data_IF_944667809321
#
_entry.id   IF_944667809321
#
_cell.length_a   1.000
_cell.length_b   1.000
_cell.length_c   1.000
_cell.angle_alpha   90.00
_cell.angle_beta   90.00
_cell.angle_gamma   90.00
#
_symmetry.space_group_name_H-M   'P 1'
#
loop_
_entity.id
_entity.type
_entity.pdbx_description
1 polymer ?
#
# COMPACT_ATOMS: atom_id res chain seq x y z
N UNK A 1 -45.59 40.48 -23.37
CA UNK A 1 -44.57 39.14 -23.66
C UNK A 1 -43.43 39.71 -22.63
N UNK A 2 -43.27 40.30 -21.23
CA UNK A 2 -42.14 40.47 -20.79
C UNK A 2 -41.86 39.56 -19.52
N UNK A 3 -43.10 39.34 -18.99
CA UNK A 3 -43.34 38.23 -17.36
C UNK A 3 -42.83 36.67 -18.34
N UNK A 4 -43.13 35.95 -19.23
CA UNK A 4 -42.48 34.87 -19.67
C UNK A 4 -41.06 34.54 -19.45
N UNK A 5 -40.55 35.89 -20.00
CA UNK A 5 -38.88 35.47 -20.09
C UNK A 5 -38.04 35.71 -18.63
N UNK A 6 -38.61 36.35 -17.80
CA UNK A 6 -38.66 36.67 -16.30
C UNK A 6 -38.63 34.84 -15.73
N UNK A 7 -39.38 34.71 -15.91
CA UNK A 7 -39.79 33.16 -15.26
C UNK A 7 -39.31 32.12 -15.53
N UNK A 8 -38.32 32.14 -17.09
CA UNK A 8 -37.48 31.26 -17.64
C UNK A 8 -36.03 30.85 -16.97
N UNK A 9 -35.81 32.55 -16.63
CA UNK A 9 -34.40 33.15 -15.73
C UNK A 9 -34.30 33.05 -14.55
N UNK A 10 -35.74 32.80 -13.53
CA UNK A 10 -36.12 32.62 -12.39
C UNK A 10 -35.79 30.51 -12.55
N UNK A 11 -36.36 30.01 -13.47
CA UNK A 11 -36.00 28.73 -13.25
C UNK A 11 -34.73 28.39 -13.06
N UNK A 12 -33.82 28.74 -14.43
CA UNK A 12 -32.61 28.71 -14.61
C UNK A 12 -31.31 28.99 -13.34
N UNK A 13 -31.79 30.06 -12.77
CA UNK A 13 -31.06 30.27 -11.62
C UNK A 13 -31.52 29.10 -10.28
N UNK A 14 -33.34 28.59 -10.23
CA UNK A 14 -33.29 27.82 -9.33
C UNK A 14 -33.11 26.30 -9.65
N UNK A 15 -32.58 26.22 -11.03
CA UNK A 15 -32.02 24.95 -11.16
C UNK A 15 -30.47 24.72 -11.18
N UNK A 16 -30.04 26.28 -11.08
CA UNK A 16 -28.72 25.62 -11.04
C UNK A 16 -27.92 25.66 -9.33
N UNK A 17 -28.87 26.65 -8.43
CA UNK A 17 -28.60 26.70 -7.33
C UNK A 17 -29.27 25.24 -6.50
N UNK A 18 -29.69 24.68 -6.85
CA UNK A 18 -30.39 23.25 -6.94
C UNK A 18 -29.03 22.18 -7.33
N UNK A 19 -28.47 22.37 -8.60
CA UNK A 19 -27.28 21.80 -9.16
C UNK A 19 -25.89 21.97 -7.80
N UNK A 20 -25.98 23.61 -7.64
CA UNK A 20 -24.76 23.41 -6.56
C UNK A 20 -24.93 22.79 -5.27
N UNK A 21 -26.41 22.87 -4.50
CA UNK A 21 -26.90 22.17 -3.15
C UNK A 21 -26.36 20.65 -3.65
N UNK A 22 -26.60 20.18 -4.36
CA UNK A 22 -26.56 18.31 -4.96
C UNK A 22 -25.40 18.36 -4.77
N UNK A 23 -24.29 18.89 -6.01
CA UNK A 23 -22.94 18.97 -6.01
C UNK A 23 -22.37 19.02 -4.86
N UNK A 24 -22.39 20.00 -4.19
CA UNK A 24 -21.73 19.96 -2.38
C UNK A 24 -22.12 18.35 -1.53
N UNK A 25 -23.56 18.32 -1.70
CA UNK A 25 -24.20 17.46 -0.63
C UNK A 25 -23.43 16.01 -1.64
N UNK A 26 -23.43 15.72 -2.49
CA UNK A 26 -22.83 14.40 -3.09
C UNK A 26 -20.83 14.54 -3.13
N UNK A 27 -20.64 15.65 -3.00
CA UNK A 27 -18.94 16.05 -2.75
C UNK A 27 -18.54 15.44 -1.30
N UNK A 28 -19.49 15.75 -0.38
CA UNK A 28 -19.48 15.50 1.13
C UNK A 28 -19.68 14.31 1.62
N UNK A 29 -20.66 13.42 0.49
CA UNK A 29 -21.19 12.24 1.02
C UNK A 29 -20.35 11.42 0.24
N UNK A 30 -19.30 11.61 -0.73
CA UNK A 30 -18.57 10.51 -1.56
C UNK A 30 -18.49 9.79 -0.79
N UNK A 31 -18.27 8.35 -0.30
CA UNK A 31 -17.87 7.61 0.81
C UNK A 31 -16.52 7.41 0.57
N UNK A 32 -15.57 7.81 1.96
CA UNK A 32 -14.47 8.00 2.37
C UNK A 32 -13.99 6.09 2.05
N UNK A 33 -13.56 5.47 0.69
CA UNK A 33 -12.50 4.74 0.40
C UNK A 33 -11.44 5.38 1.65
N UNK A 34 -11.59 5.58 2.61
CA UNK A 34 -9.98 5.95 3.75
C UNK A 34 -9.01 4.37 3.44
N UNK A 35 -7.88 5.11 2.37
CA UNK A 35 -6.73 4.37 2.71
C UNK A 35 -6.18 5.02 3.78
N UNK A 36 -6.27 3.91 4.39
CA UNK A 36 -5.98 4.15 6.41
C UNK A 36 -4.72 3.92 6.07
N UNK A 37 -3.83 5.07 5.62
CA UNK A 37 -2.16 4.81 6.70
C UNK A 37 -2.27 4.62 8.10
N UNK A 38 -1.86 3.96 8.32
CA UNK A 38 -2.26 3.38 10.06
C UNK A 38 -0.41 3.67 10.37
N UNK A 39 -0.25 4.16 11.68
CA UNK A 39 0.83 4.56 12.44
C UNK A 39 0.99 2.94 13.06
N UNK A 40 1.64 2.12 13.07
CA UNK A 40 1.56 1.42 14.86
C UNK A 40 2.89 1.39 15.18
N UNK A 41 2.55 1.45 16.51
CA UNK A 41 3.82 1.72 17.76
C UNK A 41 4.32 0.07 17.82
N UNK A 42 5.52 -0.04 18.07
CA UNK A 42 6.35 -1.77 18.42
C UNK A 42 6.47 -1.06 20.00
N UNK A 43 6.19 -2.63 20.65
CA UNK A 43 6.43 -3.09 21.88
C UNK A 43 7.70 -2.84 22.69
N UNK A 44 8.04 -2.84 23.70
CA UNK A 44 9.47 -2.67 23.82
C UNK A 44 10.51 -3.57 23.99
N UNK A 45 9.87 -5.24 24.36
CA UNK A 45 10.32 -6.56 24.96
C UNK A 45 11.36 -6.90 23.85
N UNK A 46 11.87 -6.97 22.82
CA UNK A 46 13.09 -7.45 21.96
C UNK A 46 14.74 -6.87 22.28
N UNK A 47 14.91 -5.85 22.87
CA UNK A 47 15.71 -4.79 22.76
C UNK A 47 17.35 -5.31 23.64
N UNK A 48 17.20 -6.57 23.81
CA UNK A 48 18.58 -6.49 24.61
C UNK A 48 19.31 -7.60 23.79
N UNK A 49 19.06 -7.90 22.41
CA UNK A 49 20.23 -9.13 21.73
C UNK A 49 20.84 -8.31 20.56
N UNK A 50 20.47 -6.80 20.53
CA UNK A 50 21.04 -5.81 19.71
C UNK A 50 22.39 -5.14 20.26
N UNK A 51 22.65 -4.93 21.64
CA UNK A 51 23.83 -4.56 22.34
C UNK A 51 25.01 -4.98 21.99
N UNK A 52 25.14 -6.41 21.17
CA UNK A 52 26.56 -6.78 21.16
C UNK A 52 27.02 -6.43 20.09
N UNK A 53 26.27 -6.47 19.03
CA UNK A 53 26.98 -5.37 17.52
C UNK A 53 27.38 -4.23 17.81
N UNK A 54 27.45 -3.25 18.73
CA UNK A 54 27.12 -2.36 18.68
C UNK A 54 28.89 -1.52 18.82
N UNK A 55 29.31 -2.71 19.23
CA UNK A 55 30.83 -2.65 19.46
C UNK A 55 32.01 -2.47 18.51
N UNK A 56 31.61 -2.47 17.04
CA UNK A 56 32.79 -2.76 15.87
C UNK A 56 32.44 -1.56 15.12
N UNK A 57 31.78 -0.56 15.22
CA UNK A 57 31.34 0.34 14.02
C UNK A 57 32.01 1.69 14.54
N UNK A 58 32.74 2.39 15.62
CA UNK A 58 33.39 3.30 15.65
C UNK A 58 34.46 3.21 15.50
N UNK A 59 34.24 3.67 14.01
CA UNK A 59 35.36 5.13 13.19
C UNK A 59 34.78 5.20 11.66
N UNK A 60 34.51 6.62 11.62
CA UNK A 60 33.67 6.92 10.44
C UNK A 60 32.27 6.64 10.20
N UNK A 61 31.42 7.50 11.42
CA UNK A 61 30.31 7.89 10.72
C UNK A 61 30.40 8.79 9.87
N UNK A 62 29.88 8.29 8.42
CA UNK A 62 29.64 8.11 6.94
C UNK A 62 28.54 9.73 7.36
N UNK A 63 28.99 11.15 7.20
CA UNK A 63 28.42 11.92 7.01
C UNK A 63 27.03 11.89 6.10
N UNK A 64 26.55 10.83 5.72
CA UNK A 64 25.63 10.38 5.06
C UNK A 64 24.79 12.12 4.83
N UNK A 65 25.03 12.77 4.27
CA UNK A 65 24.02 13.54 3.45
C UNK A 65 22.50 13.11 3.74
N UNK A 66 21.57 12.82 4.23
CA UNK A 66 20.16 12.29 4.61
C UNK A 66 19.30 12.87 4.08
N UNK A 67 18.83 13.38 2.74
CA UNK A 67 17.81 13.51 2.05
C UNK A 67 16.24 13.86 3.26
N UNK A 68 16.31 15.12 3.81
CA UNK A 68 14.87 15.30 5.11
C UNK A 68 13.85 15.60 4.09
N UNK A 69 13.64 14.92 3.11
CA UNK A 69 12.55 15.04 1.96
C UNK A 69 12.49 13.26 1.44
N UNK A 70 13.77 12.66 1.74
CA UNK A 70 13.39 11.41 1.03
C UNK A 70 12.12 10.14 1.65
N UNK A 71 11.78 9.84 0.02
CA UNK A 71 10.27 8.98 0.51
C UNK A 71 10.87 8.22 -0.38
N UNK A 72 10.78 6.67 0.61
CA UNK A 72 10.96 5.13 0.11
C UNK A 72 9.73 4.46 0.12
N UNK A 73 9.32 4.32 -1.00
CA UNK A 73 7.24 3.31 -1.45
C UNK A 73 8.19 1.86 -1.46
N UNK A 74 8.04 1.05 -0.70
CA UNK A 74 8.08 -0.43 -0.48
C UNK A 74 6.72 -1.21 -1.51
N UNK A 75 6.58 -1.33 -1.86
CA UNK A 75 5.08 -1.74 -3.08
C UNK A 75 5.06 -3.68 -2.61
N UNK A 76 5.31 -3.97 -1.58
CA UNK A 76 5.66 -5.13 -1.39
C UNK A 76 4.75 -6.40 -1.47
N UNK A 77 5.67 -6.91 -2.67
CA UNK A 77 4.39 -8.32 -2.79
C UNK A 77 4.60 -9.02 -2.06
N UNK A 78 3.30 -9.84 -2.12
CA UNK A 78 3.04 -11.15 -1.04
C UNK A 78 4.06 -12.25 -0.43
N UNK A 79 4.16 -12.77 0.17
CA UNK A 79 5.37 -14.08 0.66
C UNK A 79 6.24 -14.54 0.01
N UNK A 80 7.02 -13.13 -0.08
CA UNK A 80 8.57 -12.49 -0.28
C UNK A 80 9.27 -12.20 0.98
N UNK A 81 9.21 -12.46 2.13
CA UNK A 81 10.04 -12.14 3.35
C UNK A 81 9.23 -10.22 3.52
N UNK A 82 8.12 -10.03 3.27
CA UNK A 82 7.88 -8.58 3.01
C UNK A 82 7.59 -7.91 4.68
N UNK A 83 6.95 -8.63 5.48
CA UNK A 83 6.71 -8.90 6.87
C UNK A 83 8.26 -8.88 7.70
N UNK A 84 9.05 -9.48 7.58
CA UNK A 84 10.00 -9.56 8.31
C UNK A 84 11.06 -8.40 7.72
N UNK A 85 11.31 -8.01 6.25
CA UNK A 85 11.37 -6.42 5.98
C UNK A 85 10.88 -5.31 6.86
N UNK A 86 9.56 -5.11 6.70
CA UNK A 86 9.15 -4.06 7.36
C UNK A 86 9.18 -3.90 8.95
N UNK A 87 9.19 -4.51 9.57
CA UNK A 87 9.93 -4.91 10.71
C UNK A 87 10.91 -4.16 11.44
N UNK A 88 11.65 -4.52 10.63
CA UNK A 88 13.19 -4.13 10.37
C UNK A 88 12.84 -1.96 10.24
N UNK A 89 12.03 -2.13 9.31
CA UNK A 89 11.94 -0.65 9.52
C UNK A 89 11.35 -0.01 10.28
N UNK A 90 10.15 -0.89 11.00
CA UNK A 90 10.00 -0.39 12.57
C UNK A 90 10.49 -0.22 13.46
N UNK A 91 11.92 -1.41 13.24
CA UNK A 91 12.66 -0.91 14.88
C UNK A 91 13.44 0.07 14.56
N UNK A 92 13.92 0.74 13.27
CA UNK A 92 14.95 1.74 12.96
C UNK A 92 14.64 2.71 12.94
N UNK A 93 12.92 3.30 12.48
CA UNK A 93 12.82 4.30 12.42
C UNK A 93 12.93 5.57 13.75
N UNK A 94 12.82 4.83 14.79
CA UNK A 94 12.86 5.88 15.87
C UNK A 94 14.31 6.31 15.77
N UNK A 95 15.44 5.16 15.69
CA UNK A 95 16.76 5.52 15.64
C UNK A 95 16.88 6.16 14.84
N UNK A 96 16.72 6.32 13.58
CA UNK A 96 17.22 6.57 12.46
C UNK A 96 16.43 8.40 11.84
N UNK A 97 15.65 8.98 12.81
CA UNK A 97 14.72 9.83 12.64
C UNK A 97 13.70 9.96 10.70
N UNK A 98 13.22 8.73 10.90
CA UNK A 98 12.34 8.91 9.61
C UNK A 98 10.73 7.82 10.05
N UNK A 99 9.78 8.47 9.20
CA UNK A 99 8.52 7.49 9.56
C UNK A 99 7.92 6.46 9.01
N UNK A 100 7.16 5.33 9.49
CA UNK A 100 7.23 3.70 8.68
C UNK A 100 5.50 3.88 8.66
N UNK A 101 5.03 4.16 7.69
CA UNK A 101 3.26 4.21 7.14
C UNK A 101 2.44 2.68 6.92
N UNK A 102 2.00 2.22 6.83
CA UNK A 102 1.59 1.24 5.78
C UNK A 102 0.15 1.86 5.31
N UNK A 103 0.19 1.33 4.02
CA UNK A 103 -0.46 1.90 2.67
C UNK A 103 -2.02 0.39 3.01
N UNK A 104 -3.43 0.84 3.93
CA UNK A 104 -4.68 -0.30 3.67
C UNK A 104 -5.07 0.39 1.92
N UNK A 105 -5.32 -0.62 1.69
CA UNK A 105 -6.14 -1.06 0.39
C UNK A 105 -7.60 -1.39 0.29
N UNK A 106 -8.27 -1.41 -0.10
CA UNK A 106 -9.75 -2.12 -0.01
C UNK A 106 -9.58 -3.32 -0.72
N UNK A 107 -10.34 -4.08 -0.25
CA UNK A 107 -10.41 -5.31 -0.56
C UNK A 107 -9.20 -5.94 -1.35
N UNK A 108 -7.70 -5.48 -0.84
CA UNK A 108 -6.85 -5.74 -1.17
C UNK A 108 -6.50 -5.93 -2.68
N UNK A 109 -7.04 -5.46 -3.39
CA UNK A 109 -6.83 -4.47 -4.72
C UNK A 109 -5.88 -4.41 -4.86
N UNK A 110 -4.63 -4.50 -5.69
CA UNK A 110 -3.64 -4.18 -5.94
C UNK A 110 -3.44 -2.76 -6.85
N UNK A 111 -4.43 -2.51 -7.84
CA UNK A 111 -4.37 -1.45 -8.83
C UNK A 111 -5.74 -0.52 -7.87
N UNK A 112 -5.26 0.48 -8.13
CA UNK A 112 -6.00 1.92 -7.70
C UNK A 112 -6.67 2.30 -9.00
N UNK A 113 -8.03 2.51 -8.91
CA UNK A 113 -8.98 4.10 -9.49
C UNK A 113 -7.68 5.19 -10.06
N UNK A 114 -8.30 5.68 -10.75
CA UNK A 114 -7.85 6.63 -11.16
C UNK A 114 -7.45 8.13 -10.62
N UNK A 115 -8.78 8.43 -9.73
CA UNK A 115 -9.13 9.17 -8.19
C UNK A 115 -8.07 8.94 -7.23
N UNK A 116 -7.91 7.52 -6.52
CA UNK A 116 -7.24 7.14 -6.01
C UNK A 116 -5.93 7.60 -6.23
N UNK A 117 -5.17 7.00 -7.37
CA UNK A 117 -3.82 7.52 -7.90
C UNK A 117 -3.46 8.59 -7.18
N UNK A 118 -4.10 9.55 -8.17
CA UNK A 118 -4.13 10.91 -7.91
C UNK A 118 -3.96 11.60 -6.08
N UNK A 119 -4.87 11.25 -5.37
CA UNK A 119 -5.35 11.00 -4.24
C UNK A 119 -4.00 10.62 -3.47
N UNK A 120 -3.64 9.63 -3.87
CA UNK A 120 -2.17 8.95 -3.02
C UNK A 120 -0.73 9.42 -3.74
N UNK A 121 -0.62 10.17 -4.50
CA UNK A 121 0.11 11.05 -5.03
C UNK A 121 0.09 11.96 -4.60
N UNK A 122 -0.85 13.05 -4.35
CA UNK A 122 -0.83 13.88 -3.57
C UNK A 122 -0.19 14.55 -2.20
N UNK A 123 -0.76 13.05 -1.43
CA UNK A 123 -0.93 12.79 -0.11
C UNK A 123 0.42 12.78 0.16
N UNK A 124 1.17 11.37 -0.52
CA UNK A 124 2.94 11.52 -0.79
C UNK A 124 3.61 12.30 -0.98
N UNK A 125 3.32 13.31 -1.57
CA UNK A 125 3.84 14.64 -2.04
C UNK A 125 3.82 15.35 -1.35
N UNK A 126 2.91 15.68 -0.66
CA UNK A 126 2.50 17.26 0.07
C UNK A 126 2.45 16.93 1.62
N UNK A 127 2.41 15.65 1.99
CA UNK A 127 2.38 15.97 3.73
C UNK A 127 4.41 15.82 4.45
N UNK A 128 5.15 17.15 4.20
CA UNK A 128 5.73 17.66 4.78
C UNK A 128 6.26 16.67 6.12
N UNK A 129 5.59 16.95 6.82
CA UNK A 129 5.45 16.32 8.34
C UNK A 129 5.46 14.74 8.67
N UNK A 130 5.70 14.22 7.73
CA UNK A 130 6.08 13.14 7.68
C UNK A 130 6.92 12.37 6.78
N UNK A 131 8.03 13.75 6.47
CA UNK A 131 9.51 13.29 5.74
C UNK A 131 10.43 13.55 6.36
N UNK A 132 11.44 12.43 6.60
CA UNK A 132 11.63 10.98 5.72
C UNK A 132 10.83 10.24 5.92
N UNK A 133 10.03 9.80 5.07
CA UNK A 133 9.25 8.50 5.05
C UNK A 133 9.59 7.14 4.40
N UNK A 134 8.90 6.01 4.46
CA UNK A 134 8.92 4.79 4.38
C UNK A 134 7.21 4.68 4.09
N UNK A 135 7.03 4.24 3.11
CA UNK A 135 5.72 3.84 2.69
C UNK A 135 5.94 2.38 2.96
N UNK A 136 4.52 1.38 2.96
CA UNK A 136 4.62 0.17 2.40
C UNK A 136 3.44 -0.43 2.29
N UNK A 137 3.02 -0.99 1.33
CA UNK A 137 2.11 -1.59 0.91
C UNK A 137 1.62 -2.67 -0.48
N UNK A 138 0.48 -3.28 -0.16
CA UNK A 138 0.53 -4.19 -1.38
C UNK A 138 -0.39 -3.77 -2.76
N UNK A 139 0.59 -2.93 -2.99
CA UNK A 139 0.25 -2.04 -4.29
C UNK A 139 0.70 -2.47 -5.71
N UNK A 140 0.60 -2.34 -6.65
CA UNK A 140 1.09 -2.09 -7.79
C UNK A 140 2.15 -1.09 -8.20
N UNK A 141 2.84 -0.92 -9.13
CA UNK A 141 4.06 -0.27 -9.45
C UNK A 141 2.84 1.41 -9.72
N UNK A 142 3.32 2.88 -9.25
CA UNK A 142 2.88 3.94 -9.39
C UNK A 142 3.39 5.11 -10.30
N UNK A 143 3.21 5.36 -11.35
CA UNK A 143 4.33 6.20 -12.14
C UNK A 143 3.68 7.61 -11.56
N UNK A 144 4.34 8.81 -10.67
CA UNK A 144 3.93 9.77 -10.33
C UNK A 144 4.61 10.29 -11.01
N UNK A 145 5.16 10.35 -12.26
CA UNK A 145 5.31 11.19 -13.26
C UNK A 145 4.25 11.90 -14.22
N UNK A 146 3.76 10.43 -14.43
CA UNK A 146 1.97 9.99 -15.04
C UNK A 146 0.84 11.44 -14.24
N UNK A 147 1.47 11.74 -13.09
CA UNK A 147 0.23 12.37 -12.12
C UNK A 147 0.64 13.88 -11.74
N UNK A 148 1.74 14.23 -12.47
CA UNK A 148 2.23 16.19 -12.94
C UNK A 148 3.17 16.02 -11.60
N UNK A 149 3.76 15.29 -11.14
CA UNK A 149 4.78 15.78 -9.99
C UNK A 149 5.36 15.23 -9.74
N UNK A 150 6.24 15.12 -10.97
CA UNK A 150 7.44 14.74 -11.49
C UNK A 150 8.97 14.84 -10.87
N UNK A 151 8.55 16.17 -9.92
CA UNK A 151 9.82 16.88 -9.16
C UNK A 151 10.01 15.77 -8.22
N UNK A 152 8.91 15.08 -7.49
CA UNK A 152 8.43 14.04 -6.44
C UNK A 152 8.67 12.89 -6.40
N UNK A 153 9.55 12.62 -7.06
CA UNK A 153 9.44 10.79 -7.57
C UNK A 153 10.40 10.10 -6.35
N UNK A 154 9.35 9.26 -5.45
CA UNK A 154 9.83 8.26 -4.82
C UNK A 154 10.86 7.35 -5.00
N UNK A 155 11.66 6.74 -4.13
CA UNK A 155 12.72 5.63 -4.13
C UNK A 155 11.74 4.49 -3.93
N UNK A 156 11.47 3.43 -4.93
CA UNK A 156 10.90 2.13 -5.43
C UNK A 156 12.04 1.42 -4.95
N UNK A 157 11.33 0.54 -3.92
CA UNK A 157 12.21 -0.37 -3.84
C UNK A 157 11.17 -1.97 -3.85
N UNK A 158 11.64 -2.97 -3.89
CA UNK A 158 10.84 -4.34 -3.81
C UNK A 158 11.67 -5.94 -3.73
N UNK A 159 10.81 -6.99 -3.42
CA UNK A 159 11.62 -8.21 -2.58
C UNK A 159 10.52 -9.15 -3.88
N UNK A 160 11.28 -10.19 -4.37
CA UNK A 160 10.38 -10.92 -5.38
C UNK A 160 11.00 -12.30 -4.83
N UNK A 161 10.32 -13.19 -4.92
CA UNK A 161 10.58 -14.68 -4.89
C UNK A 161 10.46 -15.32 -6.15
N UNK A 162 10.86 -17.00 -6.29
CA UNK A 162 10.45 -17.77 -6.96
C UNK A 162 9.25 -17.79 -7.16
N UNK A 163 8.48 -17.80 -9.01
CA UNK A 163 7.11 -17.68 -8.38
C UNK A 163 6.29 -19.30 -8.17
N UNK A 164 6.62 -20.00 -8.47
CA UNK A 164 6.64 -21.50 -7.93
C UNK A 164 6.63 -21.52 -6.36
N UNK A 165 7.84 -20.98 -5.39
CA UNK A 165 7.62 -20.82 -4.08
C UNK A 165 6.88 -19.77 -3.49
N UNK A 166 6.81 -18.76 -4.29
CA UNK A 166 5.73 -18.01 -3.51
C UNK A 166 4.06 -18.42 -3.79
N UNK A 167 3.64 -18.97 -4.69
CA UNK A 167 2.68 -19.80 -4.84
C UNK A 167 2.56 -21.03 -4.10
N UNK A 168 3.35 -21.84 -3.93
CA UNK A 168 3.23 -22.57 -2.68
C UNK A 168 3.01 -22.02 -1.31
N UNK A 169 3.84 -21.27 -1.15
CA UNK A 169 3.80 -20.77 0.51
C UNK A 169 2.85 -19.61 0.26
N UNK A 170 2.16 -19.32 -0.81
CA UNK A 170 0.40 -18.75 -0.42
C UNK A 170 -0.35 -19.64 -0.53
N UNK A 171 -0.25 -20.67 -0.60
CA UNK A 171 -0.96 -21.72 -0.80
C UNK A 171 -1.24 -22.50 0.61
N UNK A 172 -0.66 -22.86 1.39
CA UNK A 172 -0.41 -23.22 2.67
C UNK A 172 -0.81 -21.87 3.44
N UNK A 173 -0.05 -20.71 3.41
CA UNK A 173 -0.84 -19.66 4.45
C UNK A 173 -2.30 -19.65 4.50
N UNK A 174 -2.93 -19.63 2.84
CA UNK A 174 -4.04 -19.36 3.54
C UNK A 174 -5.24 -21.18 4.11
N UNK A 175 -4.27 -21.85 4.15
CA UNK A 175 -4.94 -23.06 5.06
C UNK A 175 -4.37 -23.06 6.36
N UNK A 176 -3.08 -22.82 6.62
CA UNK A 176 -2.52 -23.27 8.31
C UNK A 176 -2.15 -21.54 8.36
N UNK A 177 -1.78 -20.69 7.93
CA UNK A 177 -1.90 -19.13 8.72
C UNK A 177 -0.40 -18.89 8.73
N UNK A 178 -0.25 -17.78 9.89
CA UNK A 178 1.31 -17.58 9.96
C UNK A 178 1.36 -17.46 11.85
N UNK A 179 2.75 -17.35 12.07
CA UNK A 179 2.89 -17.33 13.58
C UNK A 179 2.63 -15.97 13.60
N UNK A 180 3.15 -15.05 12.63
CA UNK A 180 2.80 -13.76 13.20
C UNK A 180 1.54 -13.11 13.82
N UNK A 181 0.30 -13.71 13.14
CA UNK A 181 -1.09 -13.70 13.58
C UNK A 181 -1.32 -14.75 13.76
N UNK A 182 -1.20 -15.56 15.01
CA UNK A 182 -1.64 -17.13 14.70
C UNK A 182 -3.16 -17.06 15.06
N UNK A 183 -3.68 -16.08 15.47
CA UNK A 183 -5.32 -16.11 16.04
C UNK A 183 -6.25 -15.87 14.28
N UNK A 184 -5.52 -15.37 13.43
CA UNK A 184 -6.45 -15.19 12.21
C UNK A 184 -6.81 -16.49 11.50
N UNK A 185 -7.84 -16.83 11.82
CA UNK A 185 -8.43 -17.85 11.00
C UNK A 185 -8.06 -17.33 9.43
N UNK A 186 -7.67 -18.40 8.64
CA UNK A 186 -7.55 -17.97 7.36
C UNK A 186 -8.83 -18.72 6.11
N UNK A 187 -9.17 -18.25 5.20
CA UNK A 187 -9.89 -18.32 4.39
C UNK A 187 -10.30 -19.67 3.61
N UNK A 188 -9.36 -20.74 4.18
CA UNK A 188 -9.10 -22.37 3.46
C UNK A 188 -8.98 -22.89 4.30
N UNK A 189 -8.98 -22.23 5.94
CA UNK A 189 -8.44 -23.35 7.01
C UNK A 189 -9.66 -24.44 7.19
N UNK A 190 -8.51 -25.46 7.90
CA UNK A 190 -9.15 -26.73 7.27
C UNK A 190 -8.86 -27.53 6.51
N UNK A 191 -9.02 -27.11 5.08
CA UNK A 191 -8.81 -28.30 4.06
C UNK A 191 -7.14 -28.24 4.60
N UNK A 192 -6.82 -30.20 4.01
CA UNK A 192 -5.88 -30.59 4.48
C UNK A 192 -5.52 -30.61 2.79
N UNK A 193 -5.77 -30.31 1.71
CA UNK A 193 -4.90 -31.20 0.40
C UNK A 193 -3.77 -30.65 0.71
N UNK A 194 -3.37 -31.13 -0.17
CA UNK A 194 -1.42 -31.08 -0.05
C UNK A 194 -1.35 -29.71 -1.58
N UNK A 195 -0.61 -29.11 -1.92
CA UNK A 195 -0.51 -28.16 -3.40
C UNK A 195 0.16 -29.80 -4.31
N UNK A 196 0.27 -30.73 -4.22
CA UNK A 196 1.23 -31.59 -5.24
C UNK A 196 -0.16 -32.24 -5.22
N UNK A 197 -1.63 -32.53 -4.74
CA UNK A 197 -2.37 -32.89 -4.91
C UNK A 197 -3.42 -32.17 -5.40
N UNK A 198 -3.37 -30.79 -5.13
CA UNK A 198 -3.97 -30.20 -5.87
C UNK A 198 -3.79 -29.81 -7.56
N UNK A 199 -2.38 -29.59 -7.41
CA UNK A 199 -1.97 -29.96 -8.90
C UNK A 199 -2.46 -31.10 -9.53
N UNK A 200 -2.03 -31.94 -8.94
CA UNK A 200 -2.54 -33.71 -9.41
C UNK A 200 -4.59 -33.58 -10.30
N UNK A 201 -5.34 -32.58 -9.35
CA UNK A 201 -6.54 -32.87 -9.32
C UNK A 201 -7.04 -31.53 -10.22
N UNK A 202 -5.97 -30.72 -10.66
CA UNK A 202 -6.15 -29.41 -11.47
C UNK A 202 -7.05 -28.35 -10.68
N UNK A 203 -6.97 -28.26 -9.45
CA UNK A 203 -7.80 -27.43 -8.62
C UNK A 203 -7.46 -26.09 -8.54
N UNK A 204 -8.08 -25.03 -8.94
CA UNK A 204 -8.03 -23.60 -9.06
C UNK A 204 -6.73 -23.08 -8.00
N UNK A 205 -6.79 -23.31 -6.49
CA UNK A 205 -5.67 -22.51 -5.64
C UNK A 205 -4.07 -23.12 -6.02
N UNK A 206 -4.03 -23.85 -7.24
CA UNK A 206 -2.54 -23.87 -7.62
C UNK A 206 -2.53 -24.13 -9.32
N UNK A 207 -3.39 -23.31 -9.93
CA UNK A 207 -3.25 -23.25 -11.32
C UNK A 207 -2.30 -22.33 -11.30
N UNK A 208 -1.58 -22.81 -12.69
CA UNK A 208 -0.52 -21.63 -13.55
C UNK A 208 -0.43 -20.36 -13.19
N UNK A 209 -1.58 -19.82 -13.99
CA UNK A 209 -1.74 -18.73 -13.77
C UNK A 209 -1.92 -17.92 -12.65
N UNK A 210 -1.70 -18.30 -11.46
CA UNK A 210 -1.94 -17.95 -10.13
C UNK A 210 -0.42 -17.30 -9.80
N UNK A 211 0.70 -17.84 -10.61
CA UNK A 211 2.11 -17.06 -10.55
C UNK A 211 2.14 -15.91 -11.09
N UNK A 212 0.82 -15.40 -12.34
CA UNK A 212 1.25 -14.42 -12.75
C UNK A 212 0.69 -13.38 -12.34
N UNK A 213 1.42 -12.85 -10.94
CA UNK A 213 1.41 -11.85 -9.33
C UNK A 213 2.42 -11.06 -9.67
N UNK A 214 3.72 -11.09 -9.86
CA UNK A 214 4.39 -10.20 -9.52
C UNK A 214 4.91 -9.33 -10.89
N UNK A 215 4.55 -10.10 -12.39
CA UNK A 215 4.90 -9.04 -12.96
C UNK A 215 4.06 -7.95 -13.17
N UNK A 216 2.29 -7.90 -13.01
CA UNK A 216 1.50 -7.13 -12.89
C UNK A 216 1.54 -5.72 -11.30
N UNK A 217 2.26 -6.24 -10.62
CA UNK A 217 3.11 -5.02 -9.55
C UNK A 217 4.43 -4.57 -10.02
N UNK A 218 4.87 -4.68 -10.91
CA UNK A 218 5.95 -3.74 -11.51
C UNK A 218 5.12 -3.12 -13.05
N UNK A 219 4.76 -3.78 -13.63
CA UNK A 219 3.97 -3.26 -15.00
C UNK A 219 3.52 -1.91 -14.38
N UNK A 220 2.58 -2.41 -13.22
CA UNK A 220 1.71 -1.31 -12.56
C UNK A 220 0.61 -0.88 -13.12
N UNK A 221 -0.38 -0.05 -13.53
CA UNK A 221 -1.36 -0.01 -13.21
C UNK A 221 -2.07 0.00 -14.64
N UNK A 222 -1.22 -0.26 -15.99
CA UNK A 222 -1.93 -0.53 -17.19
C UNK A 222 -1.36 -2.05 -17.53
N UNK A 223 -1.35 -2.89 -16.55
CA UNK A 223 -1.16 -4.36 -16.56
C UNK A 223 -2.51 -5.38 -16.98
#
# INVERSE_FOLDING_TARGET
>A
MLTTKYFFLLILIAASLIFVVLFHWFSSNDPEDRILVRYDTVNNDRFQQVRHWQTMTNSEALQADFDERLVVIYNRVPKTGSTSFVNLTYDLCRKNAFHVLHINITANMHVFSLPNQIRFVRNVTAWEAMKPAFYHGHLAYLDFSKMGVPAAKPLYINLVRKPLDRLVSYYYFLRYGDDYRPHLVRHRSGDTMTFDECVAKQKQDCDPNNMWLQIPFFCGHAA
#
